data_IF_605508178012
#
_entry.id   IF_605508178012
#
_cell.length_a   1.000
_cell.length_b   1.000
_cell.length_c   1.000
_cell.angle_alpha   90.00
_cell.angle_beta   90.00
_cell.angle_gamma   90.00
#
_symmetry.space_group_name_H-M   'P 1'
#
loop_
_entity.id
_entity.type
_entity.pdbx_description
1 polymer ?
#
# COMPACT_ATOMS: atom_id res chain seq x y z
N UNK A 1 -28.73 8.32 -8.42
CA UNK A 1 -27.62 9.11 -8.29
C UNK A 1 -26.39 9.05 -8.98
N UNK A 2 -25.38 9.84 -8.70
CA UNK A 2 -24.21 10.12 -9.04
C UNK A 2 -23.38 8.90 -7.87
N UNK A 3 -22.19 8.61 -8.04
CA UNK A 3 -21.05 7.94 -7.56
C UNK A 3 -20.03 9.10 -6.78
N UNK A 4 -19.64 9.10 -5.61
CA UNK A 4 -17.90 9.48 -5.31
C UNK A 4 -17.33 8.93 -5.45
N UNK A 5 -15.94 8.65 -5.67
CA UNK A 5 -14.43 8.18 -5.66
C UNK A 5 -13.37 9.13 -5.06
N UNK A 6 -12.66 8.59 -3.72
CA UNK A 6 -11.51 9.30 -3.57
C UNK A 6 -10.51 8.45 -2.94
N UNK A 7 -9.14 8.78 -3.15
CA UNK A 7 -7.84 7.87 -2.78
C UNK A 7 -7.73 8.75 -1.48
N UNK A 8 -6.96 8.02 -0.62
CA UNK A 8 -6.62 8.54 1.09
C UNK A 8 -5.35 7.38 1.33
N UNK A 9 -4.56 8.72 2.08
CA UNK A 9 -3.02 7.82 2.16
C UNK A 9 -2.40 8.38 1.23
N UNK A 10 -0.99 7.03 1.75
CA UNK A 10 0.09 6.77 1.10
C UNK A 10 -0.29 6.01 -0.51
N UNK A 11 -0.28 6.50 -1.66
CA UNK A 11 -0.85 6.01 -2.79
C UNK A 11 0.14 4.29 -2.67
N UNK A 12 0.02 3.80 -4.12
CA UNK A 12 0.52 2.41 -4.74
C UNK A 12 0.71 2.30 -5.47
N UNK A 13 1.21 1.67 -6.36
CA UNK A 13 1.41 1.19 -7.57
C UNK A 13 -0.03 0.74 -8.88
N UNK A 14 -0.89 0.13 -7.91
CA UNK A 14 -1.58 -0.51 -8.36
C UNK A 14 -3.13 0.45 -7.85
N UNK A 15 -2.87 1.33 -7.18
CA UNK A 15 -4.17 2.43 -6.59
C UNK A 15 -5.23 2.34 -7.62
N UNK A 16 -4.55 2.61 -9.13
CA UNK A 16 -5.71 3.44 -10.08
C UNK A 16 -6.03 2.67 -10.68
N UNK A 17 -5.50 1.04 -10.57
CA UNK A 17 -5.78 -0.13 -11.21
C UNK A 17 -7.68 -0.46 -10.49
N UNK A 18 -7.44 -0.13 -9.01
CA UNK A 18 -8.77 0.02 -8.53
C UNK A 18 -9.37 1.19 -8.93
N UNK A 19 -9.02 2.35 -9.12
CA UNK A 19 -9.83 3.38 -9.61
C UNK A 19 -10.54 2.65 -11.04
N UNK A 20 -9.69 2.45 -11.97
CA UNK A 20 -9.78 1.98 -13.37
C UNK A 20 -11.32 0.82 -12.80
N UNK A 21 -11.30 0.01 -12.43
CA UNK A 21 -12.06 -0.62 -12.24
C UNK A 21 -13.71 0.02 -11.29
N UNK A 22 -13.73 0.89 -10.69
CA UNK A 22 -14.32 0.85 -10.39
C UNK A 22 -15.20 1.95 -11.29
N UNK A 23 -14.12 3.13 -12.00
CA UNK A 23 -15.04 3.53 -12.64
C UNK A 23 -15.40 3.26 -14.09
N UNK A 24 -14.57 2.33 -14.68
CA UNK A 24 -15.61 1.56 -15.71
C UNK A 24 -16.53 0.91 -15.51
N UNK A 25 -16.21 -0.15 -14.12
CA UNK A 25 -18.13 -0.56 -13.97
C UNK A 25 -18.78 0.37 -13.17
N UNK A 26 -18.59 1.60 -13.40
CA UNK A 26 -19.60 2.58 -13.00
C UNK A 26 -20.75 3.11 -14.35
N UNK A 27 -19.82 3.07 -14.98
CA UNK A 27 -20.22 3.27 -16.51
C UNK A 27 -20.38 2.49 -17.50
N UNK A 28 -20.32 1.18 -17.28
CA UNK A 28 -21.08 0.12 -17.52
C UNK A 28 -22.89 -0.31 -16.85
N UNK A 29 -22.77 0.36 -16.31
CA UNK A 29 -23.99 0.37 -15.28
C UNK A 29 -24.67 2.29 -15.38
N UNK A 30 -24.57 2.58 -16.23
CA UNK A 30 -25.54 4.01 -16.49
C UNK A 30 -26.96 4.35 -16.11
N UNK A 31 -27.49 2.96 -16.24
CA UNK A 31 -29.07 2.92 -15.95
C UNK A 31 -29.16 3.29 -14.43
N UNK A 32 -28.08 2.76 -13.53
CA UNK A 32 -27.92 3.27 -12.15
C UNK A 32 -27.44 3.87 -11.56
N UNK A 33 -26.30 4.31 -11.96
CA UNK A 33 -24.80 5.35 -11.49
C UNK A 33 -24.60 6.40 -12.37
N UNK A 34 -25.50 7.47 -11.96
CA UNK A 34 -25.33 8.40 -13.28
C UNK A 34 -23.44 9.15 -13.33
N UNK A 35 -23.12 10.01 -12.94
CA UNK A 35 -21.87 11.07 -13.12
C UNK A 35 -21.05 10.19 -12.29
N UNK A 36 -20.00 9.61 -12.29
CA UNK A 36 -18.64 9.22 -10.98
C UNK A 36 -17.72 10.68 -10.81
N UNK A 37 -17.83 11.05 -9.57
CA UNK A 37 -17.17 12.10 -9.37
C UNK A 37 -15.85 11.61 -8.43
N UNK A 38 -14.64 12.53 -8.95
CA UNK A 38 -13.65 11.96 -7.69
C UNK A 38 -13.06 13.00 -6.79
N UNK A 39 -12.29 13.00 -5.96
CA UNK A 39 -12.32 14.06 -4.89
C UNK A 39 -10.89 14.20 -5.68
N UNK A 40 -10.64 15.63 -5.65
CA UNK A 40 -8.98 16.25 -5.99
C UNK A 40 -8.51 16.12 -4.30
N UNK A 41 -7.01 15.68 -4.26
CA UNK A 41 -6.20 15.21 -3.30
C UNK A 41 -7.32 14.66 -2.03
N UNK A 42 -8.01 13.42 -2.50
CA UNK A 42 -8.49 12.88 -1.90
C UNK A 42 -10.06 13.26 -0.93
N UNK A 43 -9.98 13.05 0.43
CA UNK A 43 -11.28 13.06 1.10
C UNK A 43 -11.46 15.03 1.27
N UNK A 44 -10.02 15.54 0.84
CA UNK A 44 -10.30 16.86 1.09
C UNK A 44 -10.91 18.04 0.04
N UNK A 45 -10.40 17.24 -1.38
CA UNK A 45 -11.87 17.60 -2.54
C UNK A 45 -13.30 17.42 -2.23
N UNK A 46 -13.63 16.76 -1.40
CA UNK A 46 -15.44 16.51 -1.04
C UNK A 46 -15.68 17.61 -0.12
N UNK A 47 -14.69 18.16 1.25
CA UNK A 47 -14.86 19.34 1.85
C UNK A 47 -15.09 20.65 1.33
N UNK A 48 -13.75 20.65 0.08
CA UNK A 48 -13.83 21.80 -0.73
C UNK A 48 -14.57 22.19 -1.46
N UNK A 49 -15.07 21.26 -2.14
CA UNK A 49 -16.09 21.23 -2.92
C UNK A 49 -15.21 21.38 -4.52
N UNK A 50 -13.81 20.45 -4.49
CA UNK A 50 -13.31 20.39 -5.43
C UNK A 50 -12.98 19.24 -6.11
N UNK A 51 -14.22 19.12 -6.82
CA UNK A 51 -14.81 17.44 -7.45
C UNK A 51 -13.69 17.46 -9.00
N UNK A 52 -13.75 16.31 -9.39
CA UNK A 52 -13.78 15.81 -10.95
C UNK A 52 -14.40 15.51 -11.51
N UNK A 53 -14.88 15.94 -12.75
CA UNK A 53 -16.05 15.11 -13.02
C UNK A 53 -14.94 13.67 -14.25
N UNK A 54 -15.04 12.71 -13.91
CA UNK A 54 -14.28 11.83 -14.43
C UNK A 54 -15.59 11.70 -15.87
N UNK A 55 -16.33 11.88 -16.18
CA UNK A 55 -16.81 11.47 -17.12
C UNK A 55 -16.13 12.39 -18.62
N UNK A 56 -15.69 13.32 -18.26
CA UNK A 56 -15.01 14.58 -19.36
C UNK A 56 -13.39 13.35 -19.81
N UNK A 57 -13.29 12.55 -19.58
CA UNK A 57 -11.98 11.14 -19.41
C UNK A 57 -12.58 10.54 -20.71
N UNK A 58 -11.25 10.26 -21.49
CA UNK A 58 -11.35 9.31 -22.34
C UNK A 58 -11.77 8.31 -21.90
N UNK A 59 -12.08 6.49 -22.54
CA UNK A 59 -12.12 5.47 -22.35
C UNK A 59 -10.89 4.78 -22.18
N UNK A 60 -9.67 5.33 -23.19
CA UNK A 60 -8.76 4.77 -23.23
C UNK A 60 -7.95 5.58 -22.11
N UNK A 61 -7.94 6.83 -21.58
CA UNK A 61 -7.61 7.37 -20.73
C UNK A 61 -8.17 6.85 -19.19
N UNK A 62 -9.30 6.67 -19.03
CA UNK A 62 -9.45 5.57 -17.47
C UNK A 62 -9.01 4.32 -18.07
N UNK A 63 -9.02 3.51 -18.81
CA UNK A 63 -8.28 2.05 -18.81
C UNK A 63 -6.74 2.22 -18.95
N UNK A 64 -6.36 3.22 -19.15
CA UNK A 64 -4.48 3.52 -18.74
C UNK A 64 -4.06 3.89 -17.40
N UNK A 65 -5.30 3.92 -16.77
CA UNK A 65 -5.09 3.80 -14.82
C UNK A 65 -4.64 2.81 -14.42
N UNK A 66 -5.20 1.29 -15.10
CA UNK A 66 -5.01 0.21 -15.00
C UNK A 66 -3.16 -0.08 -14.56
N UNK A 67 -2.26 0.52 -15.83
CA UNK A 67 -1.07 0.49 -15.90
C UNK A 67 -0.41 1.83 -15.54
N UNK A 68 -0.74 2.90 -14.49
CA UNK A 68 -0.37 4.05 -14.52
C UNK A 68 0.16 4.29 -12.59
N UNK A 69 1.29 4.70 -11.87
CA UNK A 69 1.60 4.37 -10.52
C UNK A 69 0.90 5.54 -10.06
N UNK A 70 0.59 5.48 -8.36
CA UNK A 70 0.25 6.88 -8.19
C UNK A 70 -1.07 7.21 -7.76
N UNK A 71 -1.52 8.14 -7.03
CA UNK A 71 -3.21 8.50 -7.40
C UNK A 71 -3.53 9.29 -8.50
N UNK A 72 -3.91 9.41 -9.17
CA UNK A 72 -4.27 9.88 -10.67
C UNK A 72 -5.10 11.18 -10.25
N UNK A 73 -5.98 10.86 -9.13
CA UNK A 73 -6.61 12.21 -8.72
C UNK A 73 -5.93 13.08 -7.51
N UNK A 74 -4.46 12.77 -7.18
CA UNK A 74 -4.24 13.09 -5.77
C UNK A 74 -4.65 12.41 -4.38
N UNK A 75 -4.26 12.73 -3.63
CA UNK A 75 -4.24 11.87 -2.14
C UNK A 75 -3.77 12.44 -0.84
N UNK A 76 -4.54 12.38 -0.21
CA UNK A 76 -4.19 12.89 1.39
C UNK A 76 -4.09 12.08 2.55
N UNK A 77 -3.38 12.38 3.20
CA UNK A 77 -3.42 12.01 5.09
C UNK A 77 -3.97 12.97 6.11
N UNK A 78 -5.18 13.39 5.29
CA UNK A 78 -6.35 14.08 6.61
C UNK A 78 -7.15 13.33 6.94
N UNK A 79 -7.05 12.98 8.18
CA UNK A 79 -7.92 12.25 8.94
C UNK A 79 -9.11 13.48 9.36
N UNK A 80 -10.52 12.45 9.19
CA UNK A 80 -11.43 12.85 9.74
C UNK A 80 -11.33 12.13 11.26
N UNK A 81 -11.36 13.37 12.50
CA UNK A 81 -11.89 13.27 13.84
C UNK A 81 -12.74 12.32 13.91
N UNK A 82 -13.27 11.96 15.05
CA UNK A 82 -14.35 11.42 15.39
C UNK A 82 -15.65 12.42 15.19
N UNK A 83 -17.20 11.41 15.56
CA UNK A 83 -18.43 12.22 15.42
C UNK A 83 -18.46 13.33 16.33
N UNK A 84 -17.86 12.60 17.44
CA UNK A 84 -17.75 14.00 19.36
C UNK A 84 -17.02 14.77 18.91
N UNK A 85 -15.63 15.02 18.12
CA UNK A 85 -14.29 15.50 17.95
C UNK A 85 -14.74 16.53 16.63
N UNK A 86 -15.60 16.55 15.49
CA UNK A 86 -15.34 16.84 14.30
C UNK A 86 -16.88 16.54 13.81
N UNK A 87 -17.70 16.86 14.23
CA UNK A 87 -19.04 16.50 13.33
C UNK A 87 -19.38 17.18 12.01
N UNK A 88 -19.14 18.59 11.84
CA UNK A 88 -19.06 19.96 10.68
C UNK A 88 -18.04 18.90 9.84
N UNK A 89 -17.06 18.42 9.58
CA UNK A 89 -16.32 17.96 8.63
C UNK A 89 -17.23 16.65 7.91
N UNK A 90 -17.73 15.75 8.57
CA UNK A 90 -18.88 15.01 8.12
C UNK A 90 -20.52 15.43 7.69
N UNK A 91 -21.09 16.79 8.49
CA UNK A 91 -21.58 17.13 7.54
C UNK A 91 -21.77 17.79 6.39
N UNK A 92 -20.24 18.36 6.39
CA UNK A 92 -20.01 18.97 5.21
C UNK A 92 -20.00 17.85 3.91
N UNK A 93 -19.33 17.02 4.26
CA UNK A 93 -19.51 15.66 3.23
C UNK A 93 -20.92 15.55 2.70
N UNK A 94 -21.41 15.32 3.53
CA UNK A 94 -23.08 15.25 3.22
C UNK A 94 -23.67 16.05 2.43
N UNK A 95 -23.51 17.31 2.99
CA UNK A 95 -24.17 18.18 2.23
C UNK A 95 -23.30 18.61 0.70
N UNK A 96 -22.32 18.49 0.49
CA UNK A 96 -22.07 18.38 -0.62
C UNK A 96 -21.96 16.83 -1.60
N UNK A 97 -22.29 16.44 -1.18
CA UNK A 97 -22.70 15.03 -1.91
C UNK A 97 -24.23 15.31 -1.85
N UNK A 98 -25.02 15.63 -1.49
CA UNK A 98 -26.60 16.25 -1.91
C UNK A 98 -26.45 16.68 -2.64
N UNK A 99 -25.50 18.14 -2.66
CA UNK A 99 -25.93 19.23 -3.81
C UNK A 99 -25.38 18.24 -5.17
N UNK A 100 -24.65 17.71 -5.14
CA UNK A 100 -24.02 16.80 -6.19
C UNK A 100 -24.95 15.05 -6.53
N UNK A 101 -25.79 15.54 -6.14
CA UNK A 101 -27.05 14.17 -6.34
C UNK A 101 -26.15 12.84 -6.37
N UNK A 102 -24.83 12.68 -5.09
CA UNK A 102 -23.99 11.82 -4.90
C UNK A 102 -24.69 10.88 -3.84
N UNK A 103 -25.19 9.42 -4.00
CA UNK A 103 -25.66 8.65 -3.42
C UNK A 103 -24.36 7.02 -2.83
N UNK A 104 -23.33 7.05 -3.62
CA UNK A 104 -22.27 6.16 -3.66
C UNK A 104 -21.34 6.86 -3.20
N UNK A 105 -20.77 6.54 -2.11
CA UNK A 105 -19.37 6.92 -1.71
C UNK A 105 -18.32 5.66 -1.67
N UNK A 106 -17.38 5.79 -2.41
CA UNK A 106 -16.16 4.63 -2.86
C UNK A 106 -14.89 5.18 -2.38
N UNK A 107 -14.42 5.00 -1.25
CA UNK A 107 -13.18 5.18 -0.72
C UNK A 107 -12.45 4.30 -0.78
N UNK A 108 -11.28 4.33 -1.45
CA UNK A 108 -10.20 3.96 -1.31
C UNK A 108 -8.70 4.16 -0.61
N UNK A 109 -8.44 3.17 0.19
CA UNK A 109 -7.35 3.41 1.42
C UNK A 109 -7.17 2.49 2.21
N UNK A 110 -6.46 2.70 3.57
CA UNK A 110 -6.06 1.78 4.80
C UNK A 110 -7.63 1.95 5.76
N UNK A 111 -6.65 1.25 6.69
CA UNK A 111 -7.93 1.29 8.24
C UNK A 111 -8.92 2.10 7.99
N UNK A 112 -7.61 3.54 8.23
CA UNK A 112 -8.99 5.12 8.75
C UNK A 112 -9.72 5.40 7.61
N UNK A 113 -9.52 4.70 6.40
CA UNK A 113 -10.84 5.38 5.53
C UNK A 113 -11.99 4.43 5.58
N UNK A 114 -11.66 3.18 6.41
CA UNK A 114 -13.01 2.24 6.63
C UNK A 114 -13.70 2.63 7.80
N UNK A 115 -12.79 3.40 8.43
CA UNK A 115 -13.76 4.03 9.91
C UNK A 115 -14.40 5.09 9.33
N UNK A 116 -13.67 6.13 8.32
CA UNK A 116 -14.55 7.16 7.22
C UNK A 116 -15.57 6.67 6.85
N UNK A 117 -15.41 5.82 6.20
CA UNK A 117 -16.97 5.26 5.40
C UNK A 117 -18.26 4.87 6.45
N UNK A 118 -17.92 4.01 7.50
CA UNK A 118 -18.56 3.65 8.45
C UNK A 118 -19.08 4.66 9.08
N UNK A 119 -19.00 5.92 9.39
CA UNK A 119 -19.23 6.74 9.85
C UNK A 119 -19.83 7.91 8.75
N UNK A 120 -19.52 7.95 7.45
CA UNK A 120 -20.47 8.77 6.12
C UNK A 120 -21.57 7.88 6.65
N UNK A 121 -21.42 6.50 6.68
CA UNK A 121 -22.67 6.02 6.10
C UNK A 121 -23.83 6.01 7.38
N UNK A 122 -23.59 6.01 8.30
CA UNK A 122 -24.20 6.29 9.97
C UNK A 122 -24.75 7.43 9.91
N UNK A 123 -23.95 8.58 9.65
CA UNK A 123 -24.64 9.81 9.96
C UNK A 123 -25.21 10.10 8.76
N UNK A 124 -24.94 9.46 7.17
CA UNK A 124 -26.20 10.08 6.42
C UNK A 124 -27.50 10.16 6.53
N UNK A 125 -27.53 8.37 7.08
CA UNK A 125 -28.97 8.11 7.56
C UNK A 125 -29.75 9.22 8.55
N UNK A 126 -28.77 9.46 9.62
CA UNK A 126 -29.53 10.43 10.08
C UNK A 126 -30.15 11.72 9.87
N UNK A 127 -28.96 12.41 8.44
CA UNK A 127 -29.29 13.70 8.00
C UNK A 127 -30.38 13.36 6.86
N UNK A 128 -31.25 11.82 6.67
CA UNK A 128 -32.27 12.17 5.52
C UNK A 128 -31.74 11.85 4.46
N UNK A 129 -30.55 11.27 4.14
CA UNK A 129 -30.01 11.16 2.65
C UNK A 129 -28.67 10.33 2.54
N UNK A 130 -29.28 8.86 2.71
CA UNK A 130 -28.65 7.93 2.58
C UNK A 130 -27.39 7.48 1.54
N UNK A 131 -26.13 7.32 2.21
CA UNK A 131 -25.27 7.25 1.36
C UNK A 131 -24.92 5.52 1.43
N UNK A 132 -24.37 5.24 0.31
CA UNK A 132 -23.75 3.61 0.14
C UNK A 132 -22.45 3.95 0.44
N UNK A 133 -21.72 3.80 1.12
CA UNK A 133 -19.86 4.19 1.46
C UNK A 133 -19.24 2.81 1.57
N UNK A 134 -19.00 2.37 0.59
CA UNK A 134 -18.20 0.97 0.52
C UNK A 134 -16.48 1.64 0.21
N UNK A 135 -15.71 0.85 1.44
CA UNK A 135 -14.58 0.61 1.40
C UNK A 135 -13.88 0.05 0.34
N UNK A 136 -12.53 0.42 -0.57
CA UNK A 136 -12.62 -0.03 -0.87
C UNK A 136 -10.40 -0.25 -0.53
N UNK A 137 -10.19 -1.78 -0.50
CA UNK A 137 -9.10 -1.92 0.49
C UNK A 137 -7.59 -1.24 -0.71
N UNK A 138 -6.31 -0.83 0.22
CA UNK A 138 -5.32 -0.16 -0.36
C UNK A 138 -4.80 0.09 0.89
N UNK A 139 -3.15 -0.70 0.74
CA UNK A 139 -2.00 -0.10 1.93
C UNK A 139 -1.04 -1.63 1.20
N UNK A 140 0.27 -0.67 1.06
CA UNK A 140 1.83 -1.29 1.34
C UNK A 140 1.76 -2.11 2.25
N UNK A 141 1.51 -1.71 3.20
CA UNK A 141 1.92 -2.21 4.49
C UNK A 141 1.10 -3.73 4.83
N UNK A 142 0.23 -3.96 3.88
CA UNK A 142 -0.61 -5.26 4.28
C UNK A 142 -1.02 -5.59 5.23
N UNK A 143 -1.85 -4.53 6.09
CA UNK A 143 -2.21 -4.56 7.34
C UNK A 143 -4.11 -4.76 7.35
N UNK A 144 -4.59 -4.50 6.47
CA UNK A 144 -5.73 -4.35 6.50
C UNK A 144 -6.48 -6.42 7.27
N UNK A 145 -7.46 -6.13 8.15
CA UNK A 145 -7.46 -7.38 8.51
C UNK A 145 -8.81 -8.27 7.28
N UNK A 146 -9.11 -9.57 7.85
CA UNK A 146 -9.71 -10.06 7.08
C UNK A 146 -9.37 -10.64 5.35
N UNK A 147 -9.16 -9.78 4.96
CA UNK A 147 -8.28 -9.82 3.56
C UNK A 147 -7.37 -10.95 3.39
N UNK A 148 -7.34 -11.67 2.96
CA UNK A 148 -5.48 -12.32 2.32
C UNK A 148 -4.74 -11.41 2.19
N UNK A 149 -4.58 -10.69 1.13
CA UNK A 149 -3.60 -9.57 1.11
C UNK A 149 -4.45 -8.31 0.57
N UNK A 150 -3.67 -7.32 1.13
CA UNK A 150 -3.88 -6.00 0.51
C UNK A 150 -3.91 -5.92 -0.78
N UNK A 151 -4.48 -4.90 -1.85
CA UNK A 151 -4.08 -4.46 -3.29
C UNK A 151 -2.65 -3.26 -3.06
N UNK A 152 -1.27 -3.08 -4.02
CA UNK A 152 -0.32 -2.97 -3.47
C UNK A 152 0.72 -3.41 -2.61
N UNK A 153 0.32 -3.99 -2.04
CA UNK A 153 1.44 -5.10 -1.35
C UNK A 153 2.36 -5.87 -1.96
N UNK A 154 1.54 -6.89 -2.94
CA UNK A 154 1.87 -7.61 -3.78
C UNK A 154 3.51 -7.02 -4.72
N UNK A 155 2.88 -6.19 -5.50
CA UNK A 155 3.72 -5.31 -6.16
C UNK A 155 4.72 -4.62 -5.81
N UNK A 156 4.91 -3.58 -4.48
CA UNK A 156 6.02 -3.45 -3.49
C UNK A 156 6.68 -4.99 -3.12
N UNK A 157 6.28 -5.72 -3.00
CA UNK A 157 7.06 -7.03 -2.34
C UNK A 157 7.71 -7.59 -3.74
N UNK A 158 7.03 -7.66 -4.76
CA UNK A 158 7.86 -7.82 -6.17
C UNK A 158 8.86 -6.98 -6.07
N UNK A 159 8.72 -5.80 -6.53
CA UNK A 159 10.46 -4.67 -6.25
C UNK A 159 11.34 -4.99 -5.34
N UNK A 160 11.04 -5.18 -3.84
CA UNK A 160 11.74 -5.46 -3.01
C UNK A 160 12.40 -6.99 -3.62
N UNK A 161 11.66 -8.02 -3.07
CA UNK A 161 12.69 -9.24 -4.02
C UNK A 161 13.14 -8.93 -5.39
N UNK A 162 12.92 -8.39 -6.31
CA UNK A 162 13.88 -8.10 -7.78
C UNK A 162 14.54 -7.29 -7.16
N UNK A 163 14.84 -6.13 -6.39
CA UNK A 163 15.60 -5.12 -5.94
C UNK A 163 17.02 -5.96 -4.77
N UNK A 164 16.29 -6.34 -4.12
CA UNK A 164 17.10 -7.50 -3.17
C UNK A 164 18.03 -8.52 -3.81
N UNK A 165 17.47 -9.25 -4.60
CA UNK A 165 18.10 -10.03 -6.10
C UNK A 165 19.27 -9.32 -6.92
N UNK A 166 18.93 -8.84 -7.18
CA UNK A 166 19.85 -7.33 -8.56
C UNK A 166 21.19 -7.24 -7.52
N UNK A 167 21.14 -6.39 -6.57
CA UNK A 167 21.77 -5.80 -5.54
C UNK A 167 22.97 -7.30 -4.62
N UNK A 168 22.21 -7.90 -4.39
CA UNK A 168 22.84 -9.35 -3.83
C UNK A 168 23.36 -9.96 -5.07
N UNK A 169 23.16 -9.82 -6.30
CA UNK A 169 24.44 -10.50 -7.79
C UNK A 169 25.55 -9.58 -7.71
N UNK A 170 25.13 -7.91 -7.71
CA UNK A 170 26.09 -6.61 -7.70
C UNK A 170 27.11 -6.96 -6.88
N UNK A 171 26.63 -7.43 -5.56
CA UNK A 171 27.60 -7.56 -3.97
C UNK A 171 28.50 -8.67 -4.20
N UNK A 172 27.65 -9.73 -4.73
CA UNK A 172 28.67 -11.15 -4.60
C UNK A 172 29.63 -10.78 -6.09
N UNK A 173 29.55 -10.13 -6.92
CA UNK A 173 30.67 -10.24 -7.85
C UNK A 173 31.40 -9.42 -7.37
N UNK A 174 31.47 -8.31 -6.33
CA UNK A 174 32.67 -7.53 -6.18
C UNK A 174 33.21 -8.12 -4.94
N UNK A 175 32.57 -9.00 -4.18
CA UNK A 175 33.12 -8.72 -2.60
C UNK A 175 34.76 -9.67 -2.67
N UNK A 176 34.78 -10.02 -3.35
CA UNK A 176 36.46 -11.06 -4.00
C UNK A 176 37.77 -9.52 -2.32
N UNK A 177 37.38 -8.91 -3.16
CA UNK A 177 38.42 -7.24 -2.79
C UNK A 177 37.82 -5.92 -2.73
N UNK A 178 36.59 -5.96 -2.37
CA UNK A 178 35.70 -4.58 -2.31
C UNK A 178 34.62 -4.69 -0.95
N UNK A 179 33.24 -4.43 -1.76
CA UNK A 179 31.93 -4.12 -0.80
C UNK A 179 31.65 -5.73 -0.31
N UNK A 180 31.86 -6.13 0.78
CA UNK A 180 31.44 -7.31 1.24
C UNK A 180 29.80 -7.28 1.71
N UNK A 181 29.05 -6.01 2.11
CA UNK A 181 27.58 -6.42 2.45
C UNK A 181 27.20 -5.44 1.80
N UNK A 182 25.78 -5.52 1.15
CA UNK A 182 24.77 -4.68 0.60
C UNK A 182 23.69 -4.36 1.63
N UNK A 183 22.77 -3.40 2.13
CA UNK A 183 21.71 -2.66 2.92
C UNK A 183 21.04 -1.88 2.37
N UNK A 184 19.99 -2.58 2.28
CA UNK A 184 18.60 -2.61 1.24
C UNK A 184 17.28 -1.17 2.68
N UNK A 185 17.30 -0.44 2.90
CA UNK A 185 16.22 0.31 3.74
C UNK A 185 14.94 -0.02 2.90
N UNK A 186 13.50 -0.58 3.45
CA UNK A 186 12.74 -0.56 2.94
C UNK A 186 11.39 0.04 4.41
N UNK A 187 10.52 0.59 3.61
CA UNK A 187 9.08 1.13 4.21
C UNK A 187 8.74 -0.50 5.16
N UNK A 188 7.82 0.26 6.42
CA UNK A 188 7.26 -0.79 7.23
C UNK A 188 7.02 -0.39 8.45
N UNK A 189 6.36 0.56 9.17
CA UNK A 189 6.87 1.03 10.33
C UNK A 189 6.46 0.23 11.47
N UNK A 190 5.19 -0.47 11.31
CA UNK A 190 4.58 -1.31 12.33
C UNK A 190 4.79 -3.01 11.71
N UNK A 191 5.00 -3.37 10.65
CA UNK A 191 4.74 -4.64 10.24
C UNK A 191 5.94 -5.16 9.31
N UNK A 192 6.76 -6.27 9.34
CA UNK A 192 7.61 -6.64 8.73
C UNK A 192 6.95 -7.07 6.96
N UNK A 193 6.23 -7.43 6.59
CA UNK A 193 5.59 -8.06 5.55
C UNK A 193 6.14 -7.38 4.39
N UNK A 194 6.62 -6.38 3.83
CA UNK A 194 7.70 -5.45 2.95
C UNK A 194 8.83 -6.21 3.30
N UNK A 195 9.76 -6.05 4.74
CA UNK A 195 11.01 -6.80 4.66
C UNK A 195 10.87 -8.21 4.57
N UNK A 196 10.00 -8.98 4.81
CA UNK A 196 9.87 -10.45 4.68
C UNK A 196 10.02 -10.54 3.04
N UNK A 197 9.47 -9.74 2.29
CA UNK A 197 9.75 -10.19 0.64
C UNK A 197 10.99 -10.28 0.27
N UNK A 198 11.88 -9.28 0.61
CA UNK A 198 13.54 -9.09 0.48
C UNK A 198 13.82 -10.76 0.44
N UNK A 199 12.94 -11.56 1.54
CA UNK A 199 13.83 -12.86 1.33
C UNK A 199 12.92 -14.07 0.71
N UNK A 200 12.22 -13.52 -0.20
CA UNK A 200 11.74 -14.41 -1.62
C UNK A 200 13.16 -14.32 -2.62
N UNK A 201 14.15 -13.26 -2.67
CA UNK A 201 15.29 -13.10 -3.60
C UNK A 201 16.08 -14.78 -3.32
N UNK A 202 16.37 -15.34 -2.27
CA UNK A 202 16.72 -16.45 -1.78
C UNK A 202 16.33 -17.54 -2.08
N UNK A 203 16.69 -18.49 -3.02
CA UNK A 203 15.68 -19.82 -3.11
C UNK A 203 16.81 -20.55 -3.08
N UNK A 204 15.43 -22.35 -3.10
CA UNK A 204 16.33 -23.32 -2.98
C UNK A 204 17.66 -23.50 -3.90
N UNK A 205 17.16 -23.14 -5.36
CA UNK A 205 17.99 -23.16 -6.89
C UNK A 205 19.14 -22.72 -6.45
N UNK A 206 18.76 -21.08 -5.98
CA UNK A 206 19.57 -20.28 -6.06
C UNK A 206 20.08 -19.03 -4.63
N UNK A 207 20.77 -19.69 -3.92
CA UNK A 207 20.25 -19.46 -2.41
C UNK A 207 21.32 -18.45 -2.24
N UNK A 208 20.94 -16.94 -1.56
CA UNK A 208 21.69 -15.95 -1.18
C UNK A 208 21.45 -15.53 0.22
N UNK A 209 22.81 -15.49 0.42
CA UNK A 209 23.04 -14.71 2.31
C UNK A 209 22.11 -13.87 2.73
N UNK A 210 20.94 -13.67 2.95
CA UNK A 210 19.85 -12.78 3.43
C UNK A 210 19.91 -12.95 4.62
N UNK A 211 19.98 -11.41 5.70
CA UNK A 211 19.38 -11.40 6.59
C UNK A 211 18.34 -10.38 7.12
N UNK A 212 17.60 -9.90 7.36
CA UNK A 212 16.38 -9.32 7.72
C UNK A 212 16.10 -8.83 9.12
N UNK A 213 15.75 -7.81 9.20
CA UNK A 213 15.59 -6.61 10.75
C UNK A 213 13.93 -6.51 10.55
N UNK A 214 13.35 -6.88 11.12
CA UNK A 214 12.11 -7.04 11.25
C UNK A 214 11.33 -5.91 12.33
N UNK A 215 10.32 -4.97 12.00
CA UNK A 215 9.93 -4.47 13.21
C UNK A 215 9.74 -5.33 14.23
N UNK A 216 8.77 -6.55 13.75
CA UNK A 216 8.39 -7.14 15.07
C UNK A 216 9.64 -8.19 15.82
N UNK A 217 10.98 -8.13 15.83
CA UNK A 217 11.82 -8.40 16.12
C UNK A 217 12.61 -7.47 17.20
N UNK A 218 12.99 -7.31 18.36
CA UNK A 218 14.00 -6.44 18.97
C UNK A 218 15.45 -6.38 18.32
N UNK A 219 16.06 -5.66 17.81
CA UNK A 219 17.31 -5.44 17.09
C UNK A 219 18.39 -5.80 18.55
N UNK A 220 18.82 -6.66 18.17
CA UNK A 220 20.28 -7.19 19.23
C UNK A 220 21.59 -6.78 18.63
N UNK A 221 22.48 -5.62 18.29
CA UNK A 221 23.22 -5.58 17.59
C UNK A 221 24.35 -6.77 17.56
N UNK A 222 24.51 -7.12 18.76
CA UNK A 222 25.41 -7.89 19.24
C UNK A 222 25.20 -9.39 18.13
N UNK A 223 23.80 -9.95 18.41
CA UNK A 223 23.58 -11.20 17.69
C UNK A 223 23.37 -10.63 16.02
N UNK A 224 23.27 -9.30 15.81
CA UNK A 224 23.31 -8.97 14.61
C UNK A 224 24.41 -9.17 13.92
N UNK A 225 26.00 -8.36 14.51
CA UNK A 225 26.89 -8.54 13.55
C UNK A 225 27.76 -9.61 14.01
N UNK A 226 27.55 -10.68 14.95
CA UNK A 226 27.51 -12.07 14.66
C UNK A 226 27.10 -12.37 13.90
N UNK A 227 26.15 -12.65 13.12
CA UNK A 227 25.34 -12.97 11.99
C UNK A 227 25.85 -12.62 10.58
N UNK A 228 26.37 -11.26 10.55
CA UNK A 228 26.48 -10.74 9.39
C UNK A 228 28.21 -11.53 9.21
N UNK A 229 28.97 -11.36 9.99
CA UNK A 229 30.64 -11.63 10.26
C UNK A 229 29.73 -13.24 9.54
N UNK A 230 29.17 -14.18 9.94
CA UNK A 230 29.39 -15.31 9.86
C UNK A 230 28.80 -15.48 8.11
N UNK A 231 27.69 -14.89 7.97
CA UNK A 231 27.30 -14.93 6.42
C UNK A 231 28.78 -14.84 5.54
N UNK A 232 29.33 -13.75 5.35
CA UNK A 232 30.31 -13.02 4.89
C UNK A 232 31.38 -14.42 5.18
N UNK A 233 32.19 -14.57 5.89
CA UNK A 233 33.02 -15.63 6.45
C UNK A 233 32.78 -16.74 5.22
N UNK A 234 31.28 -17.36 5.18
CA UNK A 234 30.80 -18.32 4.59
C UNK A 234 30.83 -18.38 3.11
N UNK A 235 30.15 -17.08 2.87
CA UNK A 235 29.44 -16.63 1.72
C UNK A 235 30.21 -15.76 0.48
N UNK A 236 31.37 -15.17 1.39
CA UNK A 236 32.19 -14.11 0.74
C UNK A 236 31.34 -12.54 0.97
N UNK A 237 30.12 -12.81 1.01
CA UNK A 237 29.24 -11.51 0.98
C UNK A 237 28.01 -11.68 2.16
N UNK A 238 27.01 -10.46 2.45
CA UNK A 238 25.77 -10.42 2.90
C UNK A 238 25.52 -9.29 2.38
N UNK A 239 23.76 -9.68 2.30
CA UNK A 239 22.25 -8.56 1.83
C UNK A 239 21.53 -8.51 3.16
N UNK A 240 21.40 -7.71 3.60
CA UNK A 240 20.63 -6.69 4.97
C UNK A 240 19.47 -6.02 4.47
N UNK A 241 18.28 -7.30 4.32
CA UNK A 241 17.04 -5.58 4.34
C UNK A 241 16.25 -5.84 5.30
N UNK A 242 16.73 -4.33 5.85
CA UNK A 242 16.45 -3.29 7.04
C UNK A 242 14.52 -2.65 6.81
N UNK A 243 13.46 -3.04 7.73
CA UNK A 243 12.68 -2.15 8.15
C UNK A 243 12.77 -0.78 8.25
N UNK A 244 12.58 0.11 8.29
CA UNK A 244 12.17 1.33 8.45
C UNK A 244 11.91 1.67 10.09
N UNK A 245 11.10 0.26 10.35
CA UNK A 245 9.96 0.47 11.72
C UNK A 245 11.24 -0.71 12.70
N UNK A 246 12.18 -0.83 12.52
CA UNK A 246 13.06 -2.02 13.37
C UNK A 246 13.39 -0.68 14.34
N UNK A 247 13.54 -1.37 15.73
CA UNK A 247 13.36 -1.00 17.28
C UNK A 247 14.83 -1.26 18.24
N UNK A 248 15.29 -0.65 19.07
CA UNK A 248 15.61 -1.38 20.29
C UNK A 248 14.82 -2.50 20.93
N UNK A 249 15.12 -2.61 22.09
CA UNK A 249 14.58 -3.48 23.35
C UNK A 249 13.64 -2.26 24.13
N UNK A 250 14.55 -0.86 23.77
CA UNK A 250 13.35 0.22 24.66
C UNK A 250 12.42 0.59 23.71
N UNK A 251 12.46 0.10 22.64
CA UNK A 251 11.05 0.56 21.82
C UNK A 251 11.30 1.74 21.18
N UNK A 252 12.54 2.42 20.84
CA UNK A 252 12.71 3.43 20.07
C UNK A 252 13.57 2.76 18.73
N UNK A 253 13.02 3.54 17.86
CA UNK A 253 13.21 3.10 16.32
C UNK A 253 14.92 3.38 16.32
N UNK A 254 15.56 2.64 15.34
CA UNK A 254 16.66 2.78 15.20
C UNK A 254 17.28 3.99 14.53
N UNK A 255 16.10 4.83 13.68
CA UNK A 255 16.93 5.85 13.11
C UNK A 255 15.53 6.55 13.28
N UNK A 256 15.15 7.11 14.21
CA UNK A 256 14.24 8.42 15.25
C UNK A 256 15.34 9.54 14.43
N UNK A 257 14.72 10.28 13.39
CA UNK A 257 14.70 11.80 13.56
C UNK A 257 14.18 12.47 14.09
N UNK A 258 13.81 12.36 15.34
CA UNK A 258 12.88 13.10 16.02
C UNK A 258 11.99 14.10 15.71
N UNK A 259 11.84 14.02 14.42
CA UNK A 259 10.84 14.71 13.32
C UNK A 259 9.15 14.20 13.43
N UNK A 260 8.12 14.61 13.45
CA UNK A 260 6.59 13.98 13.46
C UNK A 260 5.98 14.58 12.44
N UNK A 261 5.49 13.30 11.58
CA UNK A 261 4.63 13.44 10.39
C UNK A 261 3.39 14.05 10.64
N UNK A 262 2.59 14.41 10.01
CA UNK A 262 1.05 15.23 10.24
C UNK A 262 0.18 14.11 10.72
N UNK A 263 0.44 13.06 11.06
CA UNK A 263 -0.35 12.78 12.05
C UNK A 263 -0.02 11.99 13.57
N UNK A 264 1.35 12.95 14.02
CA UNK A 264 2.26 12.82 14.84
C UNK A 264 2.96 11.76 15.23
N UNK A 265 3.26 10.76 14.09
CA UNK A 265 4.13 9.56 13.86
C UNK A 265 5.32 10.29 13.85
N UNK A 266 6.53 9.55 14.20
CA UNK A 266 8.00 9.48 14.25
C UNK A 266 8.17 9.63 12.33
N UNK A 267 8.85 10.43 12.40
CA UNK A 267 9.52 10.34 10.76
C UNK A 267 10.54 9.60 10.95
N UNK A 268 10.27 8.38 10.15
CA UNK A 268 11.51 7.85 9.84
C UNK A 268 12.00 7.15 8.73
N UNK A 269 13.35 6.88 8.36
CA UNK A 269 14.06 7.08 7.77
C UNK A 269 15.98 7.28 8.12
N UNK A 270 16.45 6.30 7.52
CA UNK A 270 17.74 6.66 7.74
C UNK A 270 18.56 4.88 8.96
N UNK A 271 17.42 4.00 8.66
CA UNK A 271 17.69 2.73 9.29
C UNK A 271 18.85 1.74 9.21
N UNK A 272 19.13 2.07 7.13
CA UNK A 272 20.58 1.52 6.47
C UNK A 272 21.76 2.20 6.84
N UNK A 273 21.33 3.49 7.26
CA UNK A 273 22.71 4.24 7.58
C UNK A 273 23.63 3.78 8.93
N UNK A 274 22.70 3.80 9.34
CA UNK A 274 22.55 3.32 11.56
C UNK A 274 23.42 1.65 10.81
N UNK A 275 22.72 0.85 10.05
CA UNK A 275 23.28 -0.64 10.14
C UNK A 275 24.28 -0.75 9.57
N UNK A 276 24.85 0.39 8.37
CA UNK A 276 26.29 0.58 7.46
C UNK A 276 27.21 1.06 8.41
N UNK A 277 26.63 2.26 9.65
CA UNK A 277 27.88 2.27 10.35
C UNK A 277 28.67 1.49 11.52
N UNK A 278 27.48 0.90 11.90
CA UNK A 278 27.47 -0.36 13.22
C UNK A 278 28.61 -1.88 12.09
N UNK A 279 27.85 -2.01 11.19
CA UNK A 279 28.96 -3.01 10.21
C UNK A 279 30.43 -2.19 10.25
N UNK A 280 30.60 -0.95 9.65
CA UNK A 280 32.07 -0.80 9.26
C UNK A 280 32.55 -0.45 10.78
N UNK A 281 32.10 -0.41 11.87
CA UNK A 281 33.15 0.49 13.64
C UNK A 281 33.05 -1.31 13.96
N UNK A 282 32.00 -2.06 13.79
CA UNK A 282 32.62 -3.32 14.49
C UNK A 282 33.18 -4.76 13.97
N UNK A 283 33.09 -4.65 12.41
CA UNK A 283 33.30 -5.91 11.38
C UNK A 283 34.93 -4.68 10.79
N UNK A 284 34.59 -4.31 10.49
CA UNK A 284 35.81 -3.26 9.48
C UNK A 284 35.10 -3.78 8.07
N UNK A 285 33.97 -3.82 7.49
CA UNK A 285 33.53 -4.64 6.81
C UNK A 285 33.14 -3.69 5.78
N UNK A 286 33.39 -3.23 4.15
CA UNK A 286 32.96 -2.26 3.58
C UNK A 286 31.92 -2.85 2.93
N UNK A 287 30.74 -2.12 2.85
CA UNK A 287 29.73 -1.67 2.58
C UNK A 287 29.00 -0.94 1.72
N UNK A 288 27.49 -0.64 1.42
CA UNK A 288 27.04 -0.25 0.40
C UNK A 288 25.68 -0.01 0.77
N UNK A 289 24.59 1.02 0.56
CA UNK A 289 23.30 0.87 1.29
C UNK A 289 22.44 1.43 0.22
N UNK A 290 21.23 1.26 0.40
CA UNK A 290 19.96 2.15 -0.58
C UNK A 290 18.84 1.78 0.50
N UNK A 291 17.99 3.35 -0.09
CA UNK A 291 17.12 3.83 0.34
C UNK A 291 15.64 3.88 -0.47
N UNK A 292 15.13 2.81 -0.60
CA UNK A 292 14.01 2.69 -1.50
C UNK A 292 13.28 3.90 -1.61
N UNK A 293 12.56 4.04 -0.83
CA UNK A 293 11.55 4.94 -0.11
C UNK A 293 10.59 5.13 -1.01
N UNK A 294 10.23 5.96 -1.52
CA UNK A 294 8.73 6.44 -2.92
C UNK A 294 9.00 5.24 -4.16
N UNK A 295 10.49 4.71 -4.33
CA UNK A 295 10.34 3.82 -5.83
C UNK A 295 9.61 2.79 -4.99
N UNK A 296 9.73 1.79 -3.98
CA UNK A 296 9.04 1.04 -3.87
C UNK A 296 7.62 0.58 -4.27
N UNK A 297 7.03 1.67 -3.68
CA UNK A 297 5.42 1.87 -3.54
C UNK A 297 4.63 2.64 -5.00
N UNK A 298 5.96 2.90 -6.39
CA UNK A 298 5.42 3.55 -6.99
C UNK A 298 6.09 3.10 -8.33
N UNK A 299 6.74 1.67 -7.93
CA UNK A 299 7.24 0.85 -9.11
C UNK A 299 6.04 0.00 -10.27
N UNK A 300 5.14 1.02 -10.79
CA UNK A 300 4.53 -0.06 -11.83
C UNK A 300 5.38 -0.78 -12.75
N UNK A 301 6.33 -0.26 -13.51
CA UNK A 301 7.45 -0.90 -13.74
C UNK A 301 7.57 -2.37 -14.24
N UNK A 302 7.39 -2.79 -12.62
CA UNK A 302 7.58 -4.03 -12.35
C UNK A 302 6.60 -4.81 -11.53
N UNK A 303 5.22 -4.48 -11.77
CA UNK A 303 4.32 -4.65 -10.65
C UNK A 303 4.08 -6.06 -10.73
N UNK A 304 3.27 -6.71 -9.69
CA UNK A 304 2.71 -7.64 -9.55
C UNK A 304 1.74 -7.96 -10.29
N UNK A 305 1.40 -9.08 -11.41
CA UNK A 305 0.44 -8.97 -12.32
C UNK A 305 -1.24 -9.34 -11.22
N UNK A 306 -0.27 -10.40 -10.45
CA UNK A 306 -1.71 -10.91 -9.33
C UNK A 306 -2.20 -9.77 -8.77
N UNK A 307 -1.33 -9.21 -8.26
CA UNK A 307 -1.84 -7.61 -7.54
C UNK A 307 -2.39 -6.17 -8.10
N UNK A 308 -1.90 -6.17 -9.55
CA UNK A 308 -2.62 -5.65 -10.67
C UNK A 308 -4.23 -6.28 -10.36
N UNK A 309 -4.39 -7.41 -10.84
CA UNK A 309 -5.64 -7.69 -11.06
C UNK A 309 -6.55 -7.98 -9.55
N UNK A 310 -5.93 -8.09 -8.87
CA UNK A 310 -6.40 -8.25 -7.31
C UNK A 310 -7.29 -6.78 -7.19
N UNK A 311 -6.53 -5.42 -7.71
CA UNK A 311 -6.45 -4.39 -6.86
C UNK A 311 -7.80 -3.82 -8.16
N UNK A 312 -8.02 -3.94 -9.55
CA UNK A 312 -8.89 -3.88 -10.38
C UNK A 312 -10.26 -4.68 -10.00
N UNK A 313 -9.96 -6.09 -9.70
CA UNK A 313 -11.61 -6.85 -8.94
C UNK A 313 -11.71 -6.18 -7.41
N UNK A 314 -10.92 -5.44 -6.37
CA UNK A 314 -11.64 -4.81 -5.54
C UNK A 314 -12.79 -3.48 -5.84
N UNK A 315 -11.74 -2.86 -6.65
CA UNK A 315 -12.64 -1.30 -7.08
C UNK A 315 -14.21 -1.81 -8.22
N UNK A 316 -13.69 -2.89 -9.02
CA UNK A 316 -14.87 -3.39 -9.54
C UNK A 316 -15.53 -4.14 -8.89
N UNK A 317 -15.69 -4.58 -7.64
CA UNK A 317 -16.62 -5.96 -6.84
C UNK A 317 -17.20 -4.10 -5.85
N UNK A 318 -16.47 -3.60 -5.49
CA UNK A 318 -17.00 -2.44 -4.52
C UNK A 318 -18.73 -1.66 -5.37
N UNK A 319 -18.62 -1.49 -6.87
CA UNK A 319 -19.77 -0.88 -7.33
C UNK A 319 -20.65 -2.23 -7.32
N UNK A 320 -20.11 -3.42 -7.79
CA UNK A 320 -21.14 -4.35 -7.50
C UNK A 320 -22.11 -4.56 -6.27
N UNK A 321 -21.39 -4.45 -5.52
CA UNK A 321 -22.28 -4.73 -3.74
C UNK A 321 -22.47 -3.26 -3.78
N UNK A 322 -22.55 -1.78 -4.01
CA UNK A 322 -23.15 -0.87 -3.74
C UNK A 322 -24.56 -0.97 -4.91
N UNK A 323 -24.50 -1.49 -6.14
CA UNK A 323 -25.76 -2.16 -6.78
C UNK A 323 -26.57 -2.94 -6.56
N UNK A 324 -25.67 -3.99 -5.63
CA UNK A 324 -26.96 -5.22 -4.98
C UNK A 324 -27.18 -4.45 -3.49
N UNK A 325 -27.05 -3.50 -3.19
CA UNK A 325 -27.58 -2.55 -2.04
C UNK A 325 -26.61 -2.89 -0.96
N UNK A 326 -25.49 -3.64 -0.76
CA UNK A 326 -24.74 -3.65 0.66
C UNK A 326 -24.52 -2.42 1.05
N UNK A 327 -23.90 -1.69 1.92
CA UNK A 327 -23.85 -0.51 2.78
C UNK A 327 -22.48 -1.17 3.43
N UNK A 328 -21.75 -0.05 4.09
CA UNK A 328 -20.77 -0.45 4.76
C UNK A 328 -20.13 -1.52 5.18
N UNK A 329 -19.29 -2.07 4.16
CA UNK A 329 -18.85 -3.21 3.79
C UNK A 329 -17.18 -3.09 2.69
N UNK A 330 -16.63 -3.79 2.92
CA UNK A 330 -15.14 -3.41 2.54
C UNK A 330 -14.86 -5.21 1.04
N UNK A 331 -14.56 -5.04 0.13
CA UNK A 331 -14.36 -6.21 -0.88
C UNK A 331 -12.82 -6.60 -0.56
N UNK A 332 -12.83 -8.01 -0.64
CA UNK A 332 -11.96 -8.80 0.14
C UNK A 332 -11.60 -9.73 -1.01
N UNK A 333 -9.74 -10.02 -0.60
CA UNK A 333 -9.19 -11.29 -1.86
C UNK A 333 -9.15 -12.48 -0.52
N UNK A 334 -10.05 -13.52 -1.01
CA UNK A 334 -10.28 -14.79 -0.23
C UNK A 334 -9.39 -15.43 -1.09
N UNK A 335 -8.47 -15.53 -0.55
CA UNK A 335 -7.43 -17.25 -0.73
C UNK A 335 -7.85 -18.48 -0.61
N UNK A 336 -7.99 -19.12 -2.21
CA UNK A 336 -8.88 -20.58 -1.87
C UNK A 336 -7.77 -21.83 -2.19
N UNK A 337 -6.40 -21.49 -2.45
CA UNK A 337 -5.51 -22.41 -2.66
C UNK A 337 -4.03 -21.58 -2.59
N UNK A 338 -2.76 -22.39 -2.62
CA UNK A 338 -1.83 -22.06 -2.51
C UNK A 338 -0.96 -22.28 -3.98
N UNK A 339 -1.37 -23.80 -4.38
CA UNK A 339 -0.76 -24.60 -5.81
C UNK A 339 -1.97 -24.92 -6.04
N UNK A 340 -2.46 -24.82 -7.41
CA UNK A 340 -2.28 -23.43 -7.91
C UNK A 340 -2.99 -22.54 -7.11
N UNK A 341 -2.22 -21.18 -7.35
CA UNK A 341 -2.57 -19.84 -6.46
C UNK A 341 -4.64 -20.02 -6.87
N UNK A 342 -5.32 -19.57 -6.11
CA UNK A 342 -6.32 -19.46 -6.32
C UNK A 342 -6.88 -18.32 -5.69
N UNK A 343 -7.63 -17.48 -5.54
CA UNK A 343 -8.64 -16.35 -5.01
C UNK A 343 -9.71 -15.89 -5.70
N UNK A 344 -10.56 -15.42 -4.50
CA UNK A 344 -12.15 -14.84 -5.02
C UNK A 344 -12.19 -13.77 -3.93
N UNK A 345 -13.33 -13.00 -4.63
CA UNK A 345 -13.61 -11.68 -4.30
C UNK A 345 -14.28 -12.50 -2.96
N UNK A 346 -13.94 -11.42 -1.71
CA UNK A 346 -15.28 -11.80 -0.97
C UNK A 346 -15.99 -10.08 0.01
N UNK A 347 -16.14 -10.55 1.38
CA UNK A 347 -16.86 -9.39 1.66
C UNK A 347 -16.56 -9.00 3.24
N UNK A 348 -16.48 -8.22 3.78
CA UNK A 348 -16.54 -8.07 4.82
C UNK A 348 -17.15 -6.70 5.62
N UNK A 349 -17.56 -6.79 6.51
CA UNK A 349 -18.36 -5.53 7.19
C UNK A 349 -17.40 -4.86 7.79
N UNK A 350 -17.66 -3.28 7.97
CA UNK A 350 -16.47 -2.25 8.15
C UNK A 350 -16.19 -2.26 9.96
N UNK A 351 -16.98 -2.75 10.36
CA UNK A 351 -17.41 -2.73 11.79
C UNK A 351 -16.11 -3.69 12.32
N UNK A 352 -15.76 -4.51 11.36
CA UNK A 352 -14.82 -5.74 11.74
C UNK A 352 -12.94 -5.65 11.29
N UNK A 353 -13.49 -4.59 10.56
CA UNK A 353 -12.08 -3.81 9.74
C UNK A 353 -11.32 -2.86 10.70
N UNK A 354 -12.56 -1.39 10.42
CA UNK A 354 -11.85 -0.65 10.75
C UNK A 354 -11.26 -0.41 12.44
N UNK A 355 -10.07 0.15 12.77
CA UNK A 355 -9.30 0.38 13.99
C UNK A 355 -8.46 -1.26 14.42
N UNK A 356 -8.76 -2.05 13.47
CA UNK A 356 -8.14 -3.16 13.45
C UNK A 356 -6.86 -3.58 12.16
N UNK A 357 -5.78 -4.37 12.86
CA UNK A 357 -4.82 -3.97 12.54
C UNK A 357 -4.08 -5.82 11.92
N UNK A 358 -3.82 -6.30 10.77
CA UNK A 358 -3.06 -7.41 10.62
C UNK A 358 -1.37 -7.36 10.78
N UNK A 359 -0.98 -7.93 11.83
CA UNK A 359 0.52 -8.44 12.43
C UNK A 359 0.85 -9.30 11.51
N UNK A 360 2.03 -9.90 11.31
CA UNK A 360 2.99 -10.54 10.28
C UNK A 360 2.68 -11.89 12.00
N UNK A 361 2.30 -13.07 10.95
CA UNK A 361 2.50 -14.12 12.19
C UNK A 361 4.04 -14.42 12.34
N UNK A 362 4.35 -14.40 13.80
CA UNK A 362 5.32 -14.91 14.45
C UNK A 362 6.16 -16.62 13.81
N UNK A 363 5.27 -17.40 13.41
CA UNK A 363 5.89 -18.06 12.47
C UNK A 363 5.97 -18.31 10.98
N UNK A 364 6.33 -16.85 10.84
CA UNK A 364 6.62 -16.36 9.62
C UNK A 364 8.17 -16.30 9.62
N UNK A 365 8.69 -15.52 10.89
CA UNK A 365 10.33 -15.34 11.07
C UNK A 365 10.65 -16.82 11.58
N UNK A 366 11.91 -16.71 11.05
CA UNK A 366 13.18 -17.88 11.51
C UNK A 366 13.14 -17.77 12.83
N UNK A 367 13.27 -18.66 13.42
CA UNK A 367 13.70 -18.63 14.78
C UNK A 367 14.71 -17.61 15.47
N UNK A 368 15.58 -17.60 15.00
CA UNK A 368 16.94 -17.35 15.12
C UNK A 368 16.35 -14.94 14.73
N UNK A 369 15.37 -15.11 13.95
CA UNK A 369 14.83 -14.06 14.22
C UNK A 369 15.08 -12.88 12.77
N UNK A 370 16.09 -13.35 12.18
CA UNK A 370 16.53 -12.78 10.49
C UNK A 370 16.06 -13.27 9.48
N UNK A 371 15.20 -14.15 8.92
CA UNK A 371 14.81 -14.99 7.71
C UNK A 371 13.33 -14.73 8.16
N UNK A 372 12.79 -15.64 6.59
CA UNK A 372 11.67 -15.90 6.39
C UNK A 372 11.39 -17.64 6.39
N UNK A 373 10.14 -18.08 7.17
CA UNK A 373 9.97 -19.25 7.12
C UNK A 373 9.54 -20.02 5.83
N UNK A 374 9.90 -21.33 5.53
CA UNK A 374 8.45 -22.15 4.33
C UNK A 374 6.84 -21.48 4.31
N UNK A 375 6.29 -20.95 5.88
CA UNK A 375 4.85 -20.52 6.00
C UNK A 375 4.96 -19.34 5.51
N UNK A 376 5.79 -18.42 5.55
CA UNK A 376 6.17 -16.91 4.88
C UNK A 376 6.18 -17.40 3.40
N UNK A 377 7.11 -18.02 3.11
CA UNK A 377 7.04 -18.07 1.43
C UNK A 377 5.79 -18.69 0.87
N UNK A 378 5.28 -19.75 1.31
CA UNK A 378 3.77 -19.75 0.95
C UNK A 378 3.06 -18.95 0.20
N UNK A 379 2.94 -17.85 1.66
CA UNK A 379 1.94 -16.81 1.76
C UNK A 379 2.45 -16.02 0.40
N UNK A 380 3.41 -15.66 0.63
CA UNK A 380 4.23 -13.98 -0.01
C UNK A 380 4.21 -14.93 -1.91
N UNK A 381 4.99 -15.79 -1.95
CA UNK A 381 4.85 -16.04 -3.37
C UNK A 381 3.99 -16.07 -4.52
N UNK A 382 2.80 -16.89 -4.25
CA UNK A 382 1.97 -16.45 -4.66
C UNK A 382 1.65 -14.82 -5.19
N UNK A 383 1.60 -14.05 -4.57
CA UNK A 383 1.22 -12.57 -4.54
C UNK A 383 2.40 -11.61 -5.38
N UNK A 384 3.11 -12.20 -5.57
CA UNK A 384 4.42 -11.29 -6.47
C UNK A 384 4.00 -12.36 -7.65
N UNK A 385 3.44 -12.91 -8.17
CA UNK A 385 3.79 -13.63 -9.45
C UNK A 385 3.28 -12.82 -10.57
N UNK A 386 3.84 -13.17 -12.21
CA UNK A 386 3.53 -12.54 -12.97
C UNK A 386 4.10 -10.74 -13.22
N UNK A 387 4.10 -10.66 -14.47
CA UNK A 387 4.99 -9.20 -14.94
C UNK A 387 3.44 -8.99 -15.43
N UNK A 388 3.00 -8.15 -15.60
CA UNK A 388 2.11 -6.82 -15.92
C UNK A 388 2.88 -5.31 -16.40
N UNK A 389 3.85 -5.64 -17.40
CA UNK A 389 3.95 -4.09 -18.12
C UNK A 389 3.55 -2.88 -18.39
N UNK A 390 3.69 -2.08 -18.15
CA UNK A 390 2.69 -1.40 -18.55
C UNK A 390 3.66 -0.64 -20.30
N UNK A 391 2.61 -0.13 -20.88
CA UNK A 391 3.13 -0.08 -22.58
C UNK A 391 4.37 1.55 -22.56
N UNK A 392 4.90 1.06 -23.67
CA UNK A 392 6.23 1.75 -23.82
C UNK A 392 6.27 2.60 -24.73
N UNK A 393 6.44 4.31 -24.60
CA UNK A 393 7.18 4.85 -25.87
C UNK A 393 8.29 5.69 -25.21
N UNK A 394 8.85 5.37 -26.41
CA UNK A 394 10.44 6.60 -26.28
C UNK A 394 11.29 5.84 -25.28
N UNK A 395 11.71 4.54 -25.28
CA UNK A 395 12.06 3.92 -23.66
C UNK A 395 11.66 4.38 -22.36
N UNK A 396 10.18 4.97 -22.46
CA UNK A 396 9.68 5.20 -21.08
C UNK A 396 8.47 4.75 -20.72
N UNK A 397 7.67 4.42 -19.79
CA UNK A 397 6.23 3.57 -19.62
C UNK A 397 5.39 5.20 -19.69
N UNK A 398 4.38 4.79 -20.50
CA UNK A 398 3.51 5.69 -21.18
C UNK A 398 2.31 5.52 -20.28
N UNK A 399 2.81 6.60 -19.05
CA UNK A 399 1.87 6.47 -18.04
C UNK A 399 0.53 7.86 -18.54
N UNK A 400 -0.63 7.20 -18.27
CA UNK A 400 -1.56 8.70 -18.36
C UNK A 400 -1.60 9.44 -17.13
N UNK A 401 -1.63 10.91 -18.03
CA UNK A 401 -2.43 12.29 -16.99
C UNK A 401 -3.70 12.24 -16.79
N UNK A 402 -4.48 12.39 -15.99
CA UNK A 402 -5.97 12.56 -16.46
C UNK A 402 -5.63 14.11 -16.66
N UNK A 403 -7.16 14.48 -17.68
CA UNK A 403 -7.24 15.90 -17.69
C UNK A 403 -7.90 17.06 -16.53
N UNK A 404 -8.58 16.43 -15.06
CA UNK A 404 -8.75 16.33 -14.11
C UNK A 404 -9.72 17.42 -13.86
N UNK A 405 -10.46 17.73 -15.19
CA UNK A 405 -12.15 18.76 -15.55
C UNK A 405 -12.36 18.91 -14.16
N UNK A 406 -12.62 20.40 -13.36
CA UNK A 406 -13.24 20.25 -12.24
C UNK A 406 -14.91 20.66 -12.60
N UNK A 407 -15.31 20.14 -11.77
CA UNK A 407 -17.05 20.23 -11.44
C UNK A 407 -17.50 21.60 -10.97
N UNK A 408 -18.59 21.92 -11.53
CA UNK A 408 -18.97 23.38 -11.01
C UNK A 408 -19.26 23.36 -8.88
N UNK A 409 -18.95 24.47 -8.94
CA UNK A 409 -19.40 23.99 -7.40
C UNK A 409 -20.75 24.97 -7.11
N UNK A 410 -21.53 24.46 -6.13
CA UNK A 410 -22.67 24.45 -6.22
C UNK A 410 -22.91 25.08 -4.23
N UNK A 411 -21.46 25.11 -3.27
CA UNK A 411 -22.27 25.03 -2.45
C UNK A 411 -21.04 26.40 -1.81
N UNK A 412 -21.38 27.20 -0.54
CA UNK A 412 -19.84 28.35 0.15
C UNK A 412 -18.96 27.59 0.81
N UNK A 413 -18.03 28.23 0.36
CA UNK A 413 -16.08 27.52 1.08
C UNK A 413 -16.61 27.07 2.17
N UNK A 414 -15.77 26.40 2.38
CA UNK A 414 -15.47 25.58 3.65
C UNK A 414 -14.06 25.40 3.94
N UNK A 415 -13.79 26.29 5.08
CA UNK A 415 -12.77 26.57 5.41
C UNK A 415 -12.26 25.43 6.65
N UNK A 416 -11.48 24.16 6.19
CA UNK A 416 -10.68 23.43 6.64
C UNK A 416 -10.58 23.64 7.91
#
# INVERSE_FOLDING_TARGET
MNAFYAQSGGVTAVINASACGVIETARKNKNKIGKVYAGRNGIIGALTEDLIDTSKESAASIAALRHTPSGAFGSCRFKLKSLEQNRREYERLIEVFKAHNIGYFFYNGGGDSADTCLKVSQLSETMDYPIKAIHIPKTVDNDLPITDNCPGFGSVAKYIAISTQEASFDVASMAKTSTKVFIIEVMGRHAGWIAAAGGLASTRDNPIPILILFPEVEFDQKKFLARVDAMVKKHGYCTVVVSEGVHWPDGRFLADTGLKDAFGHAQLGGAATVIAGMIQAELGLKNHWAVADYLQRAARHIASRTDVNMAYAMGKAAVQFALKGHNSVMPTVDRLSNKPFKWKVGMAPLNKVANVEKMMPDNFITKDGYGITQKCRNYLEPLIKGEDYPPYKDGMPKYVRMKAIAAPKKLPAFKL
#
